data_IF_067559858676
#
_entry.id   IF_067559858676
#
_cell.length_a   1.000
_cell.length_b   1.000
_cell.length_c   1.000
_cell.angle_alpha   90.00
_cell.angle_beta   90.00
_cell.angle_gamma   90.00
#
_symmetry.space_group_name_H-M   'P 1'
#
loop_
_entity.id
_entity.type
_entity.pdbx_description
1 polymer ?
#
# COMPACT_ATOMS: atom_id res chain seq x y z
N UNK A 1 67.29 -36.75 -1.46
CA UNK A 1 66.81 -35.25 -1.53
C UNK A 1 65.07 -36.33 -1.95
N UNK A 2 64.14 -35.75 -0.28
CA UNK A 2 63.07 -35.78 -0.16
C UNK A 2 62.85 -35.14 1.01
N UNK A 3 62.10 -34.38 1.06
CA UNK A 3 61.52 -33.01 1.68
C UNK A 3 59.95 -33.47 1.84
N UNK A 4 59.64 -34.23 3.01
CA UNK A 4 58.05 -34.12 3.34
C UNK A 4 57.61 -32.77 4.15
N UNK A 5 56.55 -31.75 3.74
CA UNK A 5 56.05 -31.20 3.77
C UNK A 5 54.80 -31.60 4.57
N UNK A 6 54.77 -31.53 6.02
CA UNK A 6 53.66 -31.71 7.05
C UNK A 6 53.01 -30.14 7.38
N UNK A 7 52.01 -30.07 6.76
CA UNK A 7 50.62 -29.16 6.85
C UNK A 7 49.68 -29.43 7.88
N UNK A 8 50.01 -28.52 9.32
CA UNK A 8 48.80 -28.45 10.18
C UNK A 8 47.91 -28.57 9.77
N UNK A 9 46.30 -29.25 10.01
CA UNK A 9 45.16 -28.51 9.23
C UNK A 9 43.95 -28.02 10.64
N UNK A 10 43.81 -26.86 10.76
CA UNK A 10 43.62 -26.18 11.76
C UNK A 10 42.22 -26.73 11.67
N UNK A 11 41.61 -26.98 12.79
CA UNK A 11 40.29 -27.25 13.18
C UNK A 11 39.59 -26.09 13.33
N UNK A 12 38.91 -25.25 12.61
CA UNK A 12 37.46 -24.14 13.04
C UNK A 12 36.83 -24.76 13.77
N UNK A 13 36.70 -24.74 14.93
CA UNK A 13 35.68 -25.31 16.06
C UNK A 13 34.41 -24.01 15.50
N UNK A 14 33.74 -24.77 15.27
CA UNK A 14 32.02 -23.79 14.74
C UNK A 14 31.44 -23.40 16.27
N UNK A 15 31.74 -21.78 16.58
CA UNK A 15 31.33 -21.48 17.53
C UNK A 15 29.80 -22.43 18.18
N UNK A 16 29.05 -22.54 18.87
CA UNK A 16 27.62 -23.00 19.27
C UNK A 16 26.91 -22.01 18.69
N UNK A 17 25.55 -21.93 17.72
CA UNK A 17 25.09 -21.33 17.32
C UNK A 17 24.22 -20.54 18.48
N UNK A 18 24.33 -19.66 18.89
CA UNK A 18 23.19 -19.53 20.17
C UNK A 18 21.58 -19.67 19.84
N UNK A 19 20.87 -20.94 20.01
CA UNK A 19 19.58 -20.93 20.14
C UNK A 19 18.84 -20.04 20.66
N UNK A 20 18.07 -19.47 19.48
CA UNK A 20 16.85 -18.48 20.21
C UNK A 20 16.02 -19.43 21.54
N UNK A 21 16.16 -18.27 22.36
CA UNK A 21 15.25 -18.47 23.34
C UNK A 21 13.87 -18.55 23.30
N UNK A 22 13.17 -19.37 23.28
CA UNK A 22 11.63 -19.60 23.08
C UNK A 22 11.18 -19.02 23.86
N UNK A 23 10.95 -17.57 23.59
CA UNK A 23 9.95 -16.48 24.58
C UNK A 23 8.70 -17.41 24.95
N UNK A 24 8.50 -17.73 25.88
CA UNK A 24 7.12 -18.32 26.31
C UNK A 24 6.16 -17.59 26.27
N UNK A 25 5.06 -17.74 25.28
CA UNK A 25 3.85 -17.14 25.01
C UNK A 25 2.68 -16.95 26.19
N UNK A 26 2.39 -15.61 26.68
CA UNK A 26 1.16 -15.48 27.34
C UNK A 26 0.49 -16.65 27.46
N UNK A 27 -0.98 -16.90 28.06
CA UNK A 27 -1.97 -17.66 27.66
C UNK A 27 -2.76 -17.36 26.54
N UNK A 28 -3.50 -18.08 25.70
CA UNK A 28 -4.03 -17.46 24.61
C UNK A 28 -5.32 -16.91 25.38
N UNK A 29 -5.96 -15.93 24.87
CA UNK A 29 -7.40 -15.79 25.31
C UNK A 29 -8.54 -16.24 25.03
N UNK A 30 -9.68 -16.58 26.39
CA UNK A 30 -10.22 -17.71 25.78
C UNK A 30 -11.52 -16.45 25.92
N UNK A 31 -11.94 -16.30 24.52
CA UNK A 31 -12.95 -15.25 24.26
C UNK A 31 -14.09 -15.60 24.86
N UNK A 32 -14.71 -17.04 25.02
CA UNK A 32 -16.25 -17.08 25.41
C UNK A 32 -16.07 -17.13 26.79
N UNK A 33 -15.06 -17.53 27.29
CA UNK A 33 -14.80 -17.25 29.15
C UNK A 33 -14.90 -16.38 29.41
N UNK A 34 -14.10 -15.32 28.87
CA UNK A 34 -14.20 -13.66 29.00
C UNK A 34 -15.92 -12.84 28.63
N UNK A 35 -16.22 -13.46 27.65
CA UNK A 35 -17.62 -12.72 27.54
C UNK A 35 -18.45 -13.33 28.53
N UNK A 36 -18.91 -14.05 28.94
CA UNK A 36 -19.40 -14.65 29.95
C UNK A 36 -19.38 -14.02 31.31
N UNK A 37 -18.17 -13.54 32.11
CA UNK A 37 -17.82 -12.92 32.98
C UNK A 37 -18.23 -11.50 32.79
N UNK A 38 -17.93 -10.88 31.27
CA UNK A 38 -18.74 -9.87 31.12
C UNK A 38 -20.09 -9.42 31.07
N UNK A 39 -20.94 -10.50 31.00
CA UNK A 39 -22.36 -10.47 31.55
C UNK A 39 -22.15 -9.68 32.66
N UNK A 40 -21.73 -10.02 33.60
CA UNK A 40 -21.82 -10.25 35.04
C UNK A 40 -21.16 -9.18 35.68
N UNK A 41 -19.58 -8.81 35.49
CA UNK A 41 -18.41 -8.16 35.50
C UNK A 41 -18.60 -6.64 34.65
N UNK A 42 -18.49 -5.60 35.37
CA UNK A 42 -17.90 -4.21 34.58
C UNK A 42 -16.62 -4.17 33.96
N UNK A 43 -15.68 -4.83 34.70
CA UNK A 43 -14.13 -4.94 34.29
C UNK A 43 -13.80 -6.04 34.55
N UNK A 44 -13.16 -7.22 33.39
CA UNK A 44 -13.16 -8.13 34.05
C UNK A 44 -11.11 -8.55 33.27
N UNK A 45 -10.64 -9.01 33.73
CA UNK A 45 -8.86 -9.72 34.02
C UNK A 45 -8.64 -10.88 33.09
N UNK A 46 -8.33 -11.18 32.39
CA UNK A 46 -8.34 -12.45 32.12
C UNK A 46 -6.92 -13.01 32.59
N UNK A 47 -6.58 -14.04 32.51
CA UNK A 47 -4.92 -15.11 32.90
C UNK A 47 -4.43 -14.50 32.01
N UNK A 48 -2.97 -13.62 32.41
CA UNK A 48 -1.87 -13.11 31.08
C UNK A 48 -2.12 -11.87 31.09
N UNK A 49 -3.05 -11.28 31.39
CA UNK A 49 -2.86 -9.69 31.04
C UNK A 49 -1.80 -8.93 31.91
N UNK A 50 -1.09 -8.18 31.07
CA UNK A 50 0.33 -7.24 31.55
C UNK A 50 -0.12 -5.56 31.60
N UNK A 51 -1.35 -5.34 30.93
CA UNK A 51 -1.83 -3.79 31.88
C UNK A 51 -2.28 -3.63 32.85
N UNK A 52 -1.60 -2.65 33.64
CA UNK A 52 -2.36 -2.05 34.92
C UNK A 52 -2.96 -0.58 34.73
N UNK A 53 -4.47 -0.16 35.43
CA UNK A 53 -4.88 0.79 35.84
C UNK A 53 -5.68 0.90 36.64
N UNK A 54 -5.93 2.44 37.12
CA UNK A 54 -6.51 2.52 38.11
C UNK A 54 -8.52 2.30 38.50
N UNK A 55 -8.46 0.60 38.43
CA UNK A 55 -9.72 0.14 38.52
C UNK A 55 -11.10 0.73 38.99
N UNK A 56 -10.84 1.51 40.44
CA UNK A 56 -11.48 2.46 41.21
C UNK A 56 -12.02 3.57 40.28
N UNK A 57 -10.98 4.42 39.82
CA UNK A 57 -10.91 5.88 38.82
C UNK A 57 -11.96 5.30 37.25
N UNK A 58 -11.76 4.36 37.31
CA UNK A 58 -12.01 4.11 35.74
C UNK A 58 -13.82 2.96 36.04
N UNK A 59 -13.85 2.27 37.40
CA UNK A 59 -15.58 1.98 37.47
C UNK A 59 -16.10 3.09 37.93
N UNK A 60 -15.61 4.43 38.54
CA UNK A 60 -16.40 5.27 38.64
C UNK A 60 -16.54 6.14 37.75
N UNK A 61 -16.10 6.07 36.78
CA UNK A 61 -16.72 7.03 35.11
C UNK A 61 -17.63 6.19 34.52
N UNK A 62 -17.38 4.87 34.61
CA UNK A 62 -18.14 3.75 33.94
C UNK A 62 -19.62 4.03 34.19
N UNK A 63 -20.63 3.51 33.00
CA UNK A 63 -22.11 3.92 32.71
C UNK A 63 -22.51 2.00 33.25
N UNK A 64 -23.55 1.90 33.31
CA UNK A 64 -24.32 0.18 34.03
C UNK A 64 -24.16 -0.49 32.32
N UNK A 65 -23.79 0.20 31.39
CA UNK A 65 -23.68 -0.58 30.02
C UNK A 65 -22.40 -0.45 29.45
N UNK A 66 -21.38 -0.16 30.47
CA UNK A 66 -20.13 0.09 29.47
C UNK A 66 -18.88 -1.72 30.42
N UNK A 67 -18.57 -1.95 29.05
CA UNK A 67 -17.61 -3.12 29.64
C UNK A 67 -16.13 -2.76 29.47
N UNK A 68 -15.02 -3.44 30.60
CA UNK A 68 -13.57 -2.93 30.15
C UNK A 68 -13.12 -4.77 29.95
N UNK A 69 -12.81 -5.04 28.90
CA UNK A 69 -11.71 -6.39 29.29
C UNK A 69 -9.77 -6.14 29.24
N UNK A 70 -9.67 -6.97 30.04
CA UNK A 70 -8.19 -6.77 30.25
C UNK A 70 -7.62 -8.01 29.40
N UNK A 71 -6.64 -8.31 28.87
CA UNK A 71 -6.60 -9.33 28.02
C UNK A 71 -4.93 -9.26 27.78
N UNK A 72 -4.09 -10.81 27.93
CA UNK A 72 -2.89 -11.07 27.21
C UNK A 72 -2.59 -10.05 26.09
N UNK A 73 -1.39 -10.06 26.06
CA UNK A 73 -0.68 -9.34 24.48
C UNK A 73 -0.84 -10.17 23.72
N UNK A 74 -1.41 -10.45 22.47
CA UNK A 74 -1.64 -11.37 21.21
C UNK A 74 -0.80 -12.07 20.97
N UNK A 75 0.63 -11.78 21.13
CA UNK A 75 1.66 -12.76 20.90
C UNK A 75 2.24 -11.98 18.96
N UNK A 76 3.25 -12.62 18.53
CA UNK A 76 3.44 -12.43 17.50
C UNK A 76 2.03 -13.54 16.66
N UNK A 77 2.30 -12.75 15.27
CA UNK A 77 0.71 -13.89 14.44
C UNK A 77 1.83 -14.28 13.09
N UNK A 78 2.51 -15.38 13.54
CA UNK A 78 3.16 -16.11 12.78
C UNK A 78 2.71 -17.46 13.23
N UNK A 79 3.61 -18.37 12.44
CA UNK A 79 3.15 -19.92 12.72
C UNK A 79 4.29 -20.44 14.27
N UNK A 80 4.31 -19.39 14.84
CA UNK A 80 4.99 -19.53 16.57
C UNK A 80 3.56 -19.28 17.36
N UNK A 81 3.03 -18.36 17.24
CA UNK A 81 2.19 -17.45 17.65
C UNK A 81 0.75 -18.33 18.07
N UNK A 82 0.06 -17.89 18.95
CA UNK A 82 -1.72 -18.41 19.20
C UNK A 82 -2.28 -18.43 18.16
N UNK A 83 -1.90 -17.47 17.05
CA UNK A 83 -2.95 -17.11 15.58
C UNK A 83 -1.64 -17.68 14.33
N UNK A 84 -2.34 -18.35 13.42
CA UNK A 84 -1.48 -18.46 12.28
C UNK A 84 -1.05 -16.72 11.60
N UNK A 85 -2.27 -16.00 11.26
CA UNK A 85 -2.02 -14.39 11.18
C UNK A 85 -3.44 -14.22 11.64
N UNK A 86 -3.67 -12.86 11.08
CA UNK A 86 -4.09 -11.78 11.56
C UNK A 86 -5.49 -11.79 11.25
N UNK A 87 -6.18 -12.77 10.42
CA UNK A 87 -7.47 -13.01 9.82
C UNK A 87 -8.05 -13.91 11.05
N UNK A 88 -7.20 -14.87 11.23
CA UNK A 88 -7.37 -15.92 12.40
C UNK A 88 -7.74 -15.02 13.25
N UNK A 89 -6.98 -14.31 13.65
CA UNK A 89 -7.43 -13.38 15.26
C UNK A 89 -8.38 -12.78 15.12
N UNK A 90 -8.60 -12.30 13.79
CA UNK A 90 -9.77 -11.19 13.55
C UNK A 90 -11.25 -12.54 13.30
N UNK A 91 -11.13 -13.53 13.21
CA UNK A 91 -12.20 -14.09 13.15
C UNK A 91 -12.37 -14.85 14.82
N UNK A 92 -11.77 -15.55 15.50
CA UNK A 92 -11.52 -16.28 17.28
C UNK A 92 -11.80 -14.83 18.12
N UNK A 93 -11.63 -13.82 17.64
CA UNK A 93 -11.60 -12.71 18.95
C UNK A 93 -12.32 -11.89 18.32
N UNK A 94 -11.90 -10.65 17.17
CA UNK A 94 -12.78 -9.52 17.17
C UNK A 94 -14.18 -9.70 17.12
N UNK A 95 -14.41 -10.75 15.83
CA UNK A 95 -15.56 -10.71 15.62
C UNK A 95 -16.67 -11.40 16.52
N UNK A 96 -16.13 -12.28 17.12
CA UNK A 96 -17.01 -12.57 18.61
C UNK A 96 -17.47 -11.97 19.41
N UNK A 97 -16.56 -10.67 19.95
CA UNK A 97 -16.42 -9.57 20.61
C UNK A 97 -17.79 -8.56 20.16
N UNK A 98 -17.30 -8.29 18.79
CA UNK A 98 -18.23 -7.46 17.55
C UNK A 98 -19.75 -8.36 17.69
N UNK A 99 -19.66 -9.11 17.88
CA UNK A 99 -20.77 -9.88 17.71
C UNK A 99 -21.68 -10.29 19.11
N UNK A 100 -21.02 -10.12 20.37
CA UNK A 100 -21.61 -10.08 21.48
C UNK A 100 -22.08 -8.53 21.65
N UNK A 101 -21.11 -7.71 21.28
CA UNK A 101 -21.63 -6.21 21.74
C UNK A 101 -22.87 -5.95 20.83
N UNK A 102 -22.80 -6.36 19.73
CA UNK A 102 -24.21 -6.21 18.75
C UNK A 102 -25.53 -6.80 19.22
N UNK A 103 -25.14 -8.03 20.09
CA UNK A 103 -26.06 -8.68 20.14
C UNK A 103 -26.67 -8.30 21.96
N UNK A 104 -25.45 -7.81 23.00
CA UNK A 104 -25.92 -7.26 24.26
C UNK A 104 -26.51 -5.53 24.13
N UNK A 105 -25.69 -5.01 23.07
CA UNK A 105 -26.08 -3.60 23.04
C UNK A 105 -25.06 -2.55 24.01
N UNK A 106 -24.13 -3.58 24.70
CA UNK A 106 -23.42 -2.99 25.80
C UNK A 106 -22.19 -2.52 24.78
N UNK A 107 -20.94 -1.29 25.51
CA UNK A 107 -20.18 -0.76 24.94
C UNK A 107 -18.62 -1.28 25.48
N UNK A 108 -17.92 -2.15 24.79
CA UNK A 108 -17.12 -2.93 25.27
C UNK A 108 -15.49 -2.14 24.85
N UNK A 109 -15.30 -1.70 26.02
CA UNK A 109 -13.48 -1.18 26.00
C UNK A 109 -12.23 -2.45 25.95
N UNK A 110 -11.84 -2.70 25.29
CA UNK A 110 -10.51 -3.76 25.37
C UNK A 110 -9.23 -2.79 25.20
N UNK A 111 -8.53 -3.85 26.71
CA UNK A 111 -7.00 -3.77 26.52
C UNK A 111 -6.60 -4.59 26.26
N UNK A 112 -5.75 -5.21 25.23
CA UNK A 112 -5.29 -6.22 24.47
C UNK A 112 -3.65 -6.54 24.51
N UNK A 113 -2.78 -7.15 25.60
CA UNK A 113 -1.47 -6.00 26.09
C UNK A 113 -1.65 -4.77 26.81
N UNK A 114 -0.80 -3.74 25.63
CA UNK A 114 -1.13 -2.29 26.27
C UNK A 114 -2.05 -1.61 25.18
N UNK A 115 -2.59 -2.31 24.02
CA UNK A 115 -3.43 -1.47 23.04
C UNK A 115 -4.73 -1.69 23.42
N UNK A 116 -5.24 -0.12 23.80
CA UNK A 116 -6.55 0.63 24.16
C UNK A 116 -6.88 0.58 23.07
N UNK A 117 -8.33 0.03 22.91
CA UNK A 117 -9.26 -0.21 21.67
C UNK A 117 -10.62 -0.21 22.32
N UNK A 118 -11.58 0.97 21.68
CA UNK A 118 -13.47 0.61 22.09
C UNK A 118 -14.22 0.46 20.87
N UNK A 119 -15.26 -0.36 21.09
CA UNK A 119 -15.85 -0.63 19.81
C UNK A 119 -17.28 0.23 20.07
N UNK A 120 -17.46 0.52 19.53
CA UNK A 120 -19.05 1.62 19.58
C UNK A 120 -19.60 1.39 18.23
N UNK A 121 -20.97 1.52 18.28
CA UNK A 121 -21.81 1.16 17.04
C UNK A 121 -22.62 3.05 16.74
N UNK A 122 -21.91 4.13 16.04
CA UNK A 122 -22.71 5.39 15.79
C UNK A 122 -23.73 5.16 15.33
N UNK A 123 -24.55 6.07 15.47
CA UNK A 123 -25.80 5.93 14.55
C UNK A 123 -25.21 6.62 13.25
N UNK A 124 -26.13 5.83 12.14
CA UNK A 124 -25.88 5.77 10.68
C UNK A 124 -26.60 6.99 10.36
N UNK A 125 -25.71 8.00 9.22
CA UNK A 125 -26.83 9.33 9.14
C UNK A 125 -27.85 8.92 8.00
N UNK A 126 -27.88 7.55 7.39
CA UNK A 126 -28.36 7.25 7.18
C UNK A 126 -29.32 6.61 7.18
N UNK A 127 -29.96 6.25 8.86
CA UNK A 127 -30.80 5.68 9.40
C UNK A 127 -30.73 4.42 9.58
N UNK A 128 -30.14 3.57 9.18
CA UNK A 128 -29.18 2.55 9.25
C UNK A 128 -28.23 2.28 10.65
N UNK A 129 -28.39 0.43 10.66
CA UNK A 129 -27.50 0.59 11.47
C UNK A 129 -25.71 0.87 11.14
N UNK A 130 -25.35 1.92 12.46
CA UNK A 130 -23.91 2.00 12.18
C UNK A 130 -23.07 0.78 11.47
N UNK A 131 -22.15 1.32 11.13
CA UNK A 131 -20.89 0.43 11.02
C UNK A 131 -20.21 0.42 11.97
N UNK A 132 -19.93 -1.25 12.61
CA UNK A 132 -18.63 -0.95 13.23
C UNK A 132 -17.74 -0.11 13.84
N UNK A 133 -16.91 0.72 14.70
CA UNK A 133 -16.08 1.49 14.34
C UNK A 133 -15.18 0.79 15.86
N UNK A 134 -14.04 0.44 15.59
CA UNK A 134 -13.00 0.31 16.27
C UNK A 134 -12.01 1.26 16.38
N UNK A 135 -11.83 2.05 17.47
CA UNK A 135 -11.03 3.37 17.90
C UNK A 135 -10.05 2.90 18.40
N UNK A 136 -8.90 2.62 18.14
CA UNK A 136 -7.58 2.51 19.39
C UNK A 136 -6.90 3.80 19.82
N UNK A 137 -7.46 3.70 21.07
CA UNK A 137 -6.60 5.32 21.62
C UNK A 137 -5.16 4.78 21.91
N UNK A 138 -4.39 6.05 21.78
CA UNK A 138 -2.95 6.19 22.62
C UNK A 138 -2.63 7.12 22.90
N UNK A 139 -1.27 7.12 24.21
CA UNK A 139 -1.05 8.58 24.19
C UNK A 139 -0.75 9.80 23.73
N UNK A 140 -1.04 10.78 24.44
CA UNK A 140 -1.36 12.03 23.53
C UNK A 140 0.21 12.66 23.79
N UNK A 141 1.18 12.45 24.60
CA UNK A 141 2.74 13.13 24.65
C UNK A 141 3.28 12.20 25.28
N UNK A 142 4.47 12.41 25.02
CA UNK A 142 5.64 11.19 25.48
C UNK A 142 5.61 10.87 26.58
N UNK A 143 5.22 11.69 27.76
CA UNK A 143 5.50 11.45 29.02
C UNK A 143 4.07 10.07 29.48
N UNK A 144 2.95 10.72 28.97
CA UNK A 144 1.87 9.54 28.97
C UNK A 144 2.54 7.72 28.28
N UNK A 145 3.48 7.95 26.55
CA UNK A 145 3.83 7.26 26.11
C UNK A 145 4.72 6.46 27.06
N UNK A 146 5.58 7.06 27.95
CA UNK A 146 7.03 6.54 28.52
C UNK A 146 5.96 5.70 29.96
N UNK A 147 4.43 6.04 30.56
CA UNK A 147 4.38 5.41 31.42
C UNK A 147 3.17 4.42 31.16
N UNK A 148 2.69 4.37 30.06
CA UNK A 148 2.03 3.62 29.25
C UNK A 148 2.72 2.10 28.84
N UNK A 149 3.95 2.23 28.21
CA UNK A 149 4.87 1.48 28.21
C UNK A 149 6.02 0.67 28.61
N UNK A 150 6.88 1.75 29.81
CA UNK A 150 7.46 1.81 30.86
C UNK A 150 7.43 0.92 31.97
N UNK A 151 5.61 1.38 32.27
CA UNK A 151 5.25 0.86 33.77
C UNK A 151 3.73 -0.17 33.59
N UNK A 152 3.53 0.06 31.64
CA UNK A 152 2.49 -0.95 31.59
C UNK A 152 1.20 0.02 32.37
N UNK A 153 1.02 1.00 32.73
CA UNK A 153 0.25 1.50 33.22
C UNK A 153 -0.93 2.18 32.06
N UNK A 154 -1.82 1.84 31.66
CA UNK A 154 -3.05 2.51 30.43
C UNK A 154 -4.07 3.42 31.41
N UNK A 155 -4.11 3.80 32.47
CA UNK A 155 -5.12 4.37 33.05
C UNK A 155 -5.58 5.91 32.30
N UNK A 156 -4.73 6.69 31.93
CA UNK A 156 -5.51 8.10 30.61
C UNK A 156 -6.05 7.29 29.66
N UNK A 157 -5.35 6.27 28.94
CA UNK A 157 -6.00 5.52 27.96
C UNK A 157 -7.31 5.10 28.19
N UNK A 158 -7.21 4.26 29.32
CA UNK A 158 -8.70 3.63 29.48
C UNK A 158 -9.69 4.85 29.92
N UNK A 159 -9.43 5.54 30.49
CA UNK A 159 -10.16 6.73 31.10
C UNK A 159 -10.72 7.72 30.05
N UNK A 160 -9.70 8.11 28.91
CA UNK A 160 -9.93 8.55 27.91
C UNK A 160 -11.14 8.02 27.01
N UNK A 161 -10.92 6.54 27.04
CA UNK A 161 -11.92 5.77 26.04
C UNK A 161 -13.30 5.53 26.88
N UNK A 162 -13.04 5.39 28.12
CA UNK A 162 -14.58 5.48 28.88
C UNK A 162 -15.15 6.64 28.68
N UNK A 163 -14.67 7.69 28.63
CA UNK A 163 -15.05 9.25 29.01
C UNK A 163 -15.53 9.46 26.87
N UNK A 164 -14.60 9.16 25.96
CA UNK A 164 -15.54 9.42 24.28
C UNK A 164 -16.28 8.22 24.07
N UNK A 165 -16.54 6.93 25.05
CA UNK A 165 -17.95 6.13 24.33
C UNK A 165 -19.11 6.66 25.28
N UNK A 166 -18.39 7.38 26.58
CA UNK A 166 -19.87 8.28 27.05
C UNK A 166 -20.28 9.12 26.58
N UNK A 167 -19.61 10.32 26.03
CA UNK A 167 -20.03 11.47 25.77
C UNK A 167 -20.34 11.65 24.32
N UNK A 168 -19.70 10.65 23.54
CA UNK A 168 -20.14 10.58 21.91
C UNK A 168 -19.54 11.90 21.22
N UNK A 169 -19.23 12.97 22.10
CA UNK A 169 -18.30 14.35 21.54
C UNK A 169 -17.16 13.94 21.21
N UNK A 170 -16.59 14.44 19.53
CA UNK A 170 -15.32 14.26 19.40
C UNK A 170 -14.34 15.27 20.00
N UNK A 171 -14.89 15.77 21.14
CA UNK A 171 -13.74 17.24 21.58
C UNK A 171 -12.41 16.34 22.14
N UNK A 172 -11.35 16.96 21.94
CA UNK A 172 -10.42 16.82 22.56
C UNK A 172 -10.20 16.42 24.32
N UNK A 173 -10.84 15.91 24.97
CA UNK A 173 -10.82 15.81 26.62
C UNK A 173 -9.60 15.61 26.61
N UNK A 174 -8.79 17.14 27.33
CA UNK A 174 -8.00 17.04 28.05
C UNK A 174 -8.06 16.29 29.59
N UNK A 175 -7.25 15.12 29.60
CA UNK A 175 -7.53 14.65 30.91
C UNK A 175 -6.54 15.31 32.14
N UNK A 176 -6.69 15.30 33.22
CA UNK A 176 -5.55 15.67 34.00
C UNK A 176 -5.45 14.32 34.88
N UNK A 177 -5.33 13.59 34.22
CA UNK A 177 -4.44 11.90 35.14
C UNK A 177 -2.57 12.26 35.11
N UNK A 178 -2.40 12.51 36.50
CA UNK A 178 -0.88 12.46 36.87
C UNK A 178 -0.14 11.52 36.01
N UNK A 179 0.69 12.00 35.31
CA UNK A 179 1.92 11.31 34.63
C UNK A 179 3.10 11.23 35.14
N UNK A 180 3.54 10.11 35.73
CA UNK A 180 4.74 9.48 36.31
C UNK A 180 5.73 10.42 36.29
N UNK A 181 6.07 11.10 37.07
CA UNK A 181 7.52 12.53 36.87
C UNK A 181 8.88 11.26 36.73
N UNK A 182 9.96 12.27 35.98
CA UNK A 182 10.95 11.30 35.29
C UNK A 182 11.73 11.91 36.66
N UNK A 183 12.52 11.19 37.16
CA UNK A 183 13.39 11.50 38.36
C UNK A 183 14.75 11.47 38.11
N UNK A 184 16.01 12.27 38.62
CA UNK A 184 17.40 11.75 38.34
C UNK A 184 17.63 10.39 39.00
N UNK A 185 19.06 9.63 38.29
CA UNK A 185 19.45 8.52 39.03
C UNK A 185 19.84 9.25 40.08
N UNK A 186 20.12 8.63 41.39
CA UNK A 186 21.18 9.31 42.20
C UNK A 186 22.32 8.66 42.00
N UNK A 187 23.87 9.24 42.02
CA UNK A 187 25.15 9.07 41.86
C UNK A 187 25.75 7.74 42.23
N UNK A 188 24.95 7.48 43.46
CA UNK A 188 25.25 6.36 43.81
C UNK A 188 25.10 5.07 42.98
N UNK A 189 24.38 5.12 42.58
CA UNK A 189 23.27 4.03 41.71
C UNK A 189 23.59 3.75 40.26
N UNK A 190 23.77 5.21 39.72
CA UNK A 190 24.55 5.77 38.66
C UNK A 190 26.03 4.67 38.54
N UNK A 191 26.82 5.09 39.20
CA UNK A 191 28.09 4.71 39.89
C UNK A 191 27.78 3.09 39.61
N UNK A 192 27.24 2.96 40.45
CA UNK A 192 27.47 1.02 40.45
C UNK A 192 27.07 0.51 39.06
N UNK A 193 25.88 1.14 38.36
CA UNK A 193 25.86 0.57 37.01
C UNK A 193 26.41 0.62 35.92
N UNK A 194 27.39 1.89 36.35
CA UNK A 194 29.00 2.39 35.56
C UNK A 194 29.40 1.23 35.63
N UNK A 195 29.83 0.69 36.86
CA UNK A 195 30.54 -0.45 37.13
C UNK A 195 30.66 -1.56 36.67
N UNK A 196 29.09 -1.84 36.51
CA UNK A 196 28.66 -3.03 35.73
C UNK A 196 28.41 -3.12 34.16
N UNK A 197 28.85 -2.27 33.54
CA UNK A 197 28.95 -1.83 32.70
C UNK A 197 29.97 -1.81 32.08
N UNK A 198 30.80 -1.25 32.41
CA UNK A 198 32.68 -1.41 31.91
C UNK A 198 33.07 -3.06 31.93
N UNK A 199 32.33 -3.74 32.55
CA UNK A 199 32.61 -5.57 32.93
C UNK A 199 32.11 -5.72 31.43
N UNK A 200 30.57 -5.55 31.53
CA UNK A 200 29.35 -6.14 30.38
C UNK A 200 28.41 -5.18 29.85
N UNK A 201 29.22 -4.66 28.39
CA UNK A 201 28.19 -3.60 28.10
C UNK A 201 26.28 -3.82 27.96
N UNK A 202 26.34 -4.89 27.99
CA UNK A 202 24.86 -5.17 27.96
C UNK A 202 24.50 -6.14 29.03
N UNK A 203 23.71 -5.43 30.32
CA UNK A 203 23.84 -5.53 31.73
C UNK A 203 21.78 -5.63 31.59
N UNK A 204 21.53 -7.09 32.30
CA UNK A 204 20.50 -7.31 32.50
C UNK A 204 19.95 -7.24 33.93
N UNK A 205 19.19 -6.53 34.20
CA UNK A 205 18.78 -6.35 35.93
C UNK A 205 18.08 -7.16 36.34
N UNK A 206 17.94 -7.85 37.59
CA UNK A 206 17.40 -8.91 38.25
C UNK A 206 15.43 -8.95 37.56
N UNK A 207 14.89 -10.16 37.70
CA UNK A 207 13.67 -10.06 37.69
C UNK A 207 12.73 -9.65 36.12
N UNK A 208 13.58 -9.36 35.32
CA UNK A 208 13.20 -8.58 34.10
C UNK A 208 12.83 -10.17 33.10
N UNK A 209 12.05 -10.17 32.41
CA UNK A 209 10.92 -11.91 31.83
C UNK A 209 11.83 -11.72 30.64
N UNK A 210 12.48 -10.72 29.63
CA UNK A 210 13.18 -11.09 28.45
C UNK A 210 14.48 -10.32 28.39
N UNK A 211 15.14 -11.43 28.36
CA UNK A 211 17.10 -10.97 28.34
C UNK A 211 17.28 -10.61 27.33
N UNK A 212 17.85 -9.01 26.93
CA UNK A 212 18.32 -8.73 26.43
C UNK A 212 19.77 -9.58 26.08
N UNK A 213 20.18 -9.53 24.42
CA UNK A 213 21.45 -10.55 24.15
C UNK A 213 21.57 -10.14 22.62
N UNK A 214 22.22 -8.51 22.80
CA UNK A 214 22.29 -7.26 21.65
C UNK A 214 24.12 -8.16 21.50
N UNK A 215 24.22 -8.41 20.33
CA UNK A 215 25.86 -8.24 19.81
C UNK A 215 26.14 -6.99 19.47
N UNK A 216 26.64 -6.22 20.36
CA UNK A 216 27.75 -4.72 20.28
C UNK A 216 28.39 -4.89 19.65
N UNK A 217 29.19 -5.90 19.16
CA UNK A 217 30.38 -5.98 17.85
C UNK A 217 29.29 -5.74 16.33
N UNK A 218 28.58 -6.22 16.25
CA UNK A 218 27.65 -6.18 15.32
C UNK A 218 27.60 -4.94 14.72
N UNK A 219 26.70 -4.43 16.22
CA UNK A 219 26.34 -3.24 16.16
C UNK A 219 27.64 -2.01 16.01
N UNK A 220 28.20 -2.44 16.26
CA UNK A 220 29.56 -1.30 16.06
C UNK A 220 29.58 -1.73 14.61
N UNK A 221 29.84 -2.62 14.14
CA UNK A 221 30.22 -2.94 12.57
C UNK A 221 28.88 -2.13 11.76
N UNK A 222 28.02 -2.81 12.09
CA UNK A 222 26.94 -2.15 10.81
C UNK A 222 26.22 -0.69 11.33
N UNK A 223 26.68 0.20 12.51
CA UNK A 223 25.91 1.41 12.72
C UNK A 223 27.32 2.68 13.18
N UNK A 224 28.49 1.91 13.38
CA UNK A 224 29.81 2.90 14.25
C UNK A 224 29.52 2.74 15.44
N UNK A 225 28.64 2.70 16.16
CA UNK A 225 28.23 2.98 17.61
C UNK A 225 28.72 1.98 18.40
N UNK A 226 29.45 2.63 19.32
CA UNK A 226 29.82 1.67 20.95
C UNK A 226 28.63 2.06 21.28
N UNK A 227 28.26 0.97 22.18
CA UNK A 227 26.85 0.94 22.59
C UNK A 227 27.07 0.32 23.67
N UNK A 228 26.49 0.72 25.59
CA UNK A 228 26.06 0.00 26.26
C UNK A 228 24.01 -0.12 26.61
N UNK A 229 24.13 -0.87 27.25
CA UNK A 229 22.52 -1.19 27.86
C UNK A 229 22.41 -1.45 28.90
N UNK A 230 21.52 -0.73 29.52
CA UNK A 230 21.00 -1.40 30.65
C UNK A 230 19.39 -1.75 30.80
N UNK A 231 19.27 -2.78 31.01
CA UNK A 231 17.71 -3.29 31.11
C UNK A 231 17.20 -3.79 32.29
N UNK A 232 15.67 -2.76 32.46
CA UNK A 232 15.39 -3.13 33.53
C UNK A 232 14.14 -3.72 33.21
N UNK A 233 13.39 -4.41 34.58
CA UNK A 233 11.92 -4.90 34.11
C UNK A 233 11.09 -3.79 33.59
N UNK A 234 9.51 -3.98 33.80
CA UNK A 234 8.58 -3.11 33.95
C UNK A 234 8.28 -2.33 34.97
N UNK A 235 8.65 -1.19 34.95
CA UNK A 235 9.03 -0.22 36.40
C UNK A 235 7.32 -0.29 37.36
N UNK A 236 7.35 -0.15 38.48
CA UNK A 236 6.15 -0.42 39.40
C UNK A 236 5.25 0.71 39.02
N UNK A 237 4.23 0.89 38.50
CA UNK A 237 3.25 1.98 38.62
C UNK A 237 3.20 3.10 39.63
N UNK A 238 3.35 2.48 40.72
CA UNK A 238 3.86 3.63 42.03
C UNK A 238 4.69 4.20 42.33
N UNK A 239 5.71 3.62 41.67
CA UNK A 239 7.26 4.59 41.57
C UNK A 239 7.65 5.37 40.42
N UNK A 240 8.32 6.50 40.77
CA UNK A 240 8.48 7.20 40.14
C UNK A 240 9.51 6.59 38.98
N UNK A 241 9.92 7.27 37.59
CA UNK A 241 10.52 6.42 36.67
C UNK A 241 12.48 7.12 36.74
N UNK A 242 13.04 6.82 37.19
CA UNK A 242 14.45 6.95 37.22
C UNK A 242 14.99 7.17 35.74
N UNK A 243 15.31 8.31 35.41
CA UNK A 243 16.45 8.66 33.92
C UNK A 243 17.51 8.45 34.74
N UNK A 244 18.35 7.05 33.96
CA UNK A 244 19.17 6.88 33.88
C UNK A 244 20.79 7.13 33.12
N UNK A 245 19.85 7.10 31.93
CA UNK A 245 20.57 7.88 30.62
C UNK A 245 21.27 8.93 30.52
N UNK A 246 21.01 9.91 30.87
CA UNK A 246 21.97 10.86 31.15
C UNK A 246 23.34 10.77 31.86
N UNK A 247 23.29 10.27 33.19
CA UNK A 247 23.77 10.43 34.41
C UNK A 247 25.08 9.51 33.60
N UNK A 248 24.46 8.32 33.18
CA UNK A 248 25.19 6.90 32.66
C UNK A 248 26.61 7.28 31.50
N UNK A 249 25.81 8.69 30.40
CA UNK A 249 26.22 8.99 29.23
C UNK A 249 27.54 9.55 29.98
N UNK A 250 27.41 10.46 31.50
CA UNK A 250 28.83 11.04 31.92
C UNK A 250 30.25 9.87 32.26
N UNK A 251 29.46 8.83 32.27
CA UNK A 251 30.55 8.17 32.33
C UNK A 251 31.28 7.24 31.44
N UNK A 252 30.75 7.26 30.19
CA UNK A 252 31.38 7.18 29.15
C UNK A 252 31.19 7.87 27.75
N UNK A 253 31.50 8.95 27.92
CA UNK A 253 31.88 9.94 26.95
C UNK A 253 32.26 9.24 25.42
N UNK A 254 31.26 9.42 24.31
CA UNK A 254 31.51 9.61 22.80
C UNK A 254 30.58 7.92 22.69
N UNK A 255 30.29 7.11 23.62
CA UNK A 255 29.37 5.50 23.26
C UNK A 255 27.64 6.29 23.34
N UNK A 256 26.82 5.51 22.82
CA UNK A 256 25.45 5.58 23.07
C UNK A 256 25.42 5.16 24.34
N UNK A 257 24.45 5.30 25.45
CA UNK A 257 23.85 4.58 25.90
C UNK A 257 22.40 4.45 26.13
N UNK A 258 21.87 3.40 26.24
CA UNK A 258 20.22 2.77 25.85
C UNK A 258 19.87 2.24 27.20
N UNK A 259 19.08 2.64 28.16
CA UNK A 259 18.37 2.46 29.34
C UNK A 259 16.80 1.74 28.52
N UNK A 260 16.70 0.36 29.13
CA UNK A 260 15.28 0.06 29.05
C UNK A 260 14.31 -0.49 30.06
N UNK A 261 13.64 -0.10 30.01
CA UNK A 261 12.88 -0.25 30.93
C UNK A 261 11.27 -1.11 30.25
N UNK A 262 10.84 -2.42 31.04
CA UNK A 262 9.94 -2.77 30.57
C UNK A 262 10.34 -3.11 28.75
N UNK A 263 9.55 -2.55 27.58
CA UNK A 263 9.28 -1.97 26.78
C UNK A 263 9.79 -0.67 26.13
N UNK A 264 10.01 0.14 27.00
CA UNK A 264 9.84 1.53 26.78
C UNK A 264 11.98 1.62 26.33
N UNK A 265 12.42 2.71 26.05
CA UNK A 265 14.00 2.69 25.73
C UNK A 265 14.10 4.42 25.72
N UNK A 266 14.91 4.77 27.24
CA UNK A 266 15.80 5.74 27.18
C UNK A 266 16.88 6.03 26.35
N UNK A 267 17.71 7.01 25.75
CA UNK A 267 18.66 6.98 25.29
C UNK A 267 20.04 7.98 25.47
N UNK A 268 20.74 8.55 25.31
CA UNK A 268 21.88 9.13 26.09
C UNK A 268 22.94 8.73 25.24
N UNK A 269 24.01 10.03 24.30
CA UNK A 269 24.77 9.55 23.64
C UNK A 269 25.36 10.73 22.66
N UNK A 270 26.54 10.86 21.68
CA UNK A 270 26.83 11.85 20.79
C UNK A 270 25.61 11.44 19.86
N UNK A 271 25.16 12.48 18.98
CA UNK A 271 24.22 13.16 18.65
C UNK A 271 22.78 12.59 18.98
N UNK A 272 22.62 13.15 20.45
CA UNK A 272 21.12 13.32 21.00
C UNK A 272 19.90 13.40 20.39
N UNK A 273 20.17 14.14 19.29
CA UNK A 273 19.17 15.09 19.00
C UNK A 273 18.51 13.46 17.91
N UNK A 274 19.48 13.15 17.44
CA UNK A 274 19.20 11.80 16.33
C UNK A 274 18.61 10.75 16.88
N UNK A 275 19.42 10.11 18.16
CA UNK A 275 18.91 9.14 19.09
C UNK A 275 17.54 9.39 19.68
N UNK A 276 17.11 10.34 19.52
CA UNK A 276 16.06 10.62 20.50
C UNK A 276 15.02 11.04 19.26
N UNK A 277 15.14 11.10 18.52
CA UNK A 277 13.92 11.73 17.20
C UNK A 277 13.80 9.71 16.84
N UNK A 278 15.20 8.93 16.80
CA UNK A 278 14.64 7.45 16.29
C UNK A 278 14.36 6.34 17.06
N UNK A 279 14.59 6.81 18.73
CA UNK A 279 13.54 6.01 19.45
C UNK A 279 11.78 6.58 19.47
N UNK A 280 12.02 7.93 19.33
CA UNK A 280 10.25 8.37 19.05
C UNK A 280 9.86 8.17 17.79
N UNK A 281 10.56 7.60 16.73
CA UNK A 281 10.35 7.00 15.50
C UNK A 281 9.90 5.18 15.50
N UNK A 282 10.71 4.83 16.37
CA UNK A 282 10.72 3.39 16.84
C UNK A 282 9.52 2.93 17.36
N UNK A 283 9.26 3.98 18.36
CA UNK A 283 8.25 4.13 19.43
C UNK A 283 6.99 3.91 18.38
N UNK A 284 6.78 5.53 17.60
CA UNK A 284 5.70 5.97 16.97
C UNK A 284 5.22 4.58 16.08
N UNK A 285 5.67 4.27 15.16
CA UNK A 285 5.98 4.22 13.81
C UNK A 285 5.51 3.00 13.88
N UNK A 286 5.45 1.98 15.08
CA UNK A 286 4.82 0.80 15.85
C UNK A 286 3.52 0.49 16.26
N UNK A 287 3.37 2.03 17.59
CA UNK A 287 2.45 2.33 18.19
C UNK A 287 1.05 1.11 18.52
N UNK A 288 0.30 1.07 17.73
CA UNK A 288 -0.73 0.21 17.28
C UNK A 288 -0.13 -1.19 17.29
N UNK A 289 0.49 -1.56 16.93
CA UNK A 289 1.47 -2.96 16.93
C UNK A 289 2.29 -3.18 18.59
N UNK A 290 3.19 -1.97 18.37
CA UNK A 290 3.76 -2.82 20.01
C UNK A 290 3.22 -2.77 21.31
N UNK A 291 1.89 -2.46 21.36
CA UNK A 291 0.96 -1.95 22.18
C UNK A 291 0.32 -3.37 22.09
N UNK A 292 0.04 -3.87 21.13
CA UNK A 292 -0.54 -5.56 20.86
C UNK A 292 0.62 -6.96 20.70
N UNK A 293 1.06 -6.24 20.66
CA UNK A 293 2.17 -7.62 20.52
C UNK A 293 3.67 -7.57 21.35
N UNK A 294 3.80 -6.66 22.04
CA UNK A 294 5.33 -6.74 23.03
C UNK A 294 6.24 -7.11 22.27
N UNK A 295 7.14 -6.46 21.01
CA UNK A 295 7.67 -6.70 20.48
C UNK A 295 9.14 -6.80 21.31
N UNK A 296 10.32 -7.65 21.05
CA UNK A 296 11.69 -8.00 21.67
C UNK A 296 12.41 -6.64 21.67
N UNK A 297 12.43 -6.13 22.66
CA UNK A 297 13.35 -5.01 23.33
C UNK A 297 14.40 -4.87 22.59
N UNK A 298 15.29 -6.17 22.28
CA UNK A 298 16.24 -6.54 21.29
C UNK A 298 16.20 -5.71 20.44
N UNK A 299 14.73 -6.48 19.48
CA UNK A 299 14.79 -5.95 18.38
C UNK A 299 14.49 -4.04 18.18
N UNK A 300 13.90 -3.92 19.08
CA UNK A 300 13.36 -2.05 18.76
C UNK A 300 14.62 -1.60 19.32
N UNK A 301 15.73 -1.80 19.87
CA UNK A 301 17.24 -1.10 20.33
C UNK A 301 17.98 -1.07 18.95
N UNK A 302 17.76 -2.48 18.37
CA UNK A 302 18.69 -2.89 17.01
C UNK A 302 17.84 -1.49 15.73
N UNK A 303 16.74 -1.60 15.95
CA UNK A 303 16.05 -0.89 14.83
C UNK A 303 16.11 0.79 15.47
N UNK A 304 16.18 0.65 16.36
CA UNK A 304 16.60 2.36 17.17
C UNK A 304 17.72 2.69 16.20
N UNK A 305 18.93 1.99 16.62
CA UNK A 305 20.62 2.28 16.38
C UNK A 305 20.84 2.54 15.10
N UNK A 306 20.17 1.46 14.28
CA UNK A 306 19.95 1.88 12.62
C UNK A 306 19.19 2.75 12.16
N UNK A 307 18.27 3.21 12.58
CA UNK A 307 17.56 4.49 12.36
C UNK A 307 18.26 5.94 12.88
N UNK A 308 18.73 5.76 14.10
CA UNK A 308 19.86 6.82 14.66
C UNK A 308 20.90 7.02 13.64
N UNK A 309 22.30 6.10 12.73
CA UNK A 309 23.00 5.96 12.30
C UNK A 309 22.37 6.85 10.48
N UNK A 310 21.23 6.12 10.33
CA UNK A 310 20.57 6.56 8.48
C UNK A 310 20.55 8.17 8.78
N UNK A 311 19.95 8.76 10.30
CA UNK A 311 19.63 9.60 10.64
C UNK A 311 20.90 11.06 10.65
N UNK A 312 21.99 10.25 10.62
CA UNK A 312 23.41 10.57 10.68
C UNK A 312 24.07 10.63 9.31
N UNK A 313 24.14 9.67 8.46
CA UNK A 313 24.68 9.71 7.64
C UNK A 313 23.56 9.73 5.97
N UNK A 314 22.58 9.50 5.89
CA UNK A 314 21.87 9.40 4.90
C UNK A 314 20.74 10.56 4.42
N UNK A 315 20.82 11.47 5.13
CA UNK A 315 19.61 12.56 5.75
C UNK A 315 18.31 12.12 6.47
N UNK A 316 17.62 13.19 6.69
CA UNK A 316 16.36 12.62 7.71
C UNK A 316 15.19 12.34 6.97
N UNK A 317 14.92 10.76 7.29
CA UNK A 317 13.66 10.20 7.40
C UNK A 317 12.71 10.46 8.27
N UNK A 318 12.13 10.98 7.11
CA UNK A 318 10.38 11.28 7.50
C UNK A 318 9.71 10.00 6.23
N UNK A 319 8.74 9.56 6.60
CA UNK A 319 7.59 9.26 5.49
C UNK A 319 7.93 10.51 4.35
N UNK A 320 8.16 9.89 2.65
CA UNK A 320 8.47 11.30 1.81
C UNK A 320 6.98 11.89 2.34
N UNK A 321 7.10 13.38 2.71
CA UNK A 321 5.79 14.07 2.70
C UNK A 321 5.00 14.13 1.12
N UNK A 322 3.60 13.65 1.14
CA UNK A 322 3.40 13.39 0.41
C UNK A 322 3.49 15.07 -0.28
N UNK A 323 3.84 14.48 -2.15
CA UNK A 323 4.47 15.58 -2.78
C UNK A 323 3.04 16.50 -2.73
N UNK A 324 3.45 17.73 -2.18
CA UNK A 324 2.06 18.54 -2.24
C UNK A 324 1.01 18.57 -3.47
N UNK A 325 0.30 18.60 -3.57
CA UNK A 325 -0.84 18.28 -4.97
C UNK A 325 -0.49 19.00 -6.14
N UNK A 326 -0.05 20.29 -5.77
CA UNK A 326 0.85 20.93 -7.09
C UNK A 326 1.99 20.13 -8.10
N UNK A 327 2.67 19.48 -7.19
CA UNK A 327 3.80 18.91 -7.72
C UNK A 327 3.37 17.69 -7.97
N UNK A 328 2.60 16.77 -7.76
CA UNK A 328 1.52 15.78 -7.74
C UNK A 328 0.84 16.23 -9.27
N UNK A 329 0.35 17.48 -9.70
CA UNK A 329 -0.30 17.50 -10.93
C UNK A 329 0.52 18.14 -11.54
N UNK A 330 1.86 19.07 -11.14
CA UNK A 330 2.67 19.27 -12.20
C UNK A 330 3.48 18.27 -12.76
N UNK A 331 3.46 17.10 -12.14
CA UNK A 331 4.46 15.61 -12.49
C UNK A 331 3.36 15.06 -13.64
N UNK A 332 1.78 14.75 -13.03
CA UNK A 332 1.39 13.44 -13.28
C UNK A 332 0.32 14.46 -14.76
N UNK A 333 0.03 16.05 -14.83
CA UNK A 333 -0.96 16.59 -15.94
C UNK A 333 -0.24 16.29 -17.38
N UNK A 334 1.31 16.68 -17.68
CA UNK A 334 1.53 16.53 -19.50
C UNK A 334 1.39 14.97 -19.80
N UNK A 335 1.16 14.17 -18.65
CA UNK A 335 1.29 12.37 -18.75
C UNK A 335 -0.80 12.37 -19.12
N UNK A 336 -1.33 12.99 -18.37
CA UNK A 336 -2.44 12.67 -18.37
C UNK A 336 -2.93 13.97 -19.34
N UNK A 337 -2.72 15.10 -20.00
CA UNK A 337 -2.87 15.74 -21.10
C UNK A 337 -2.35 15.25 -22.88
N UNK A 338 -1.41 14.54 -22.84
CA UNK A 338 -0.95 13.80 -23.74
C UNK A 338 -1.56 12.92 -24.01
N UNK A 339 -2.32 12.04 -22.55
CA UNK A 339 -3.11 10.39 -22.94
C UNK A 339 -4.43 10.80 -23.15
N UNK A 340 -5.13 12.03 -23.03
CA UNK A 340 -6.30 12.57 -23.16
C UNK A 340 -6.20 13.12 -24.86
N UNK A 341 -5.20 13.62 -25.56
CA UNK A 341 -4.78 14.33 -26.97
C UNK A 341 -4.65 13.07 -27.43
N UNK A 342 -4.33 11.81 -26.81
CA UNK A 342 -4.15 10.66 -28.17
C UNK A 342 -5.39 10.12 -27.82
N UNK A 343 -6.42 9.78 -27.18
CA UNK A 343 -7.67 9.29 -27.01
C UNK A 343 -8.38 9.89 -28.33
N UNK A 344 -8.63 11.66 -27.93
CA UNK A 344 -9.20 12.48 -28.26
C UNK A 344 -8.95 13.32 -29.77
N UNK A 345 -7.83 12.94 -29.69
CA UNK A 345 -7.31 13.16 -31.62
C UNK A 345 -6.86 12.14 -32.12
N UNK A 346 -6.49 10.85 -32.00
CA UNK A 346 -6.07 9.74 -32.34
C UNK A 346 -7.33 9.24 -33.02
N UNK A 347 -8.54 9.18 -32.02
CA UNK A 347 -9.76 8.66 -32.70
C UNK A 347 -10.16 9.45 -33.59
N UNK A 348 -10.04 10.36 -33.65
CA UNK A 348 -10.70 11.45 -35.03
C UNK A 348 -9.66 11.24 -36.17
N UNK A 349 -8.68 11.32 -36.58
CA UNK A 349 -7.54 11.30 -36.98
C UNK A 349 -7.52 9.58 -37.77
N UNK A 350 -7.62 8.76 -37.02
CA UNK A 350 -7.90 7.37 -37.59
C UNK A 350 -9.10 7.27 -38.04
N UNK A 351 -10.28 7.38 -37.68
CA UNK A 351 -11.67 7.68 -38.38
C UNK A 351 -11.88 8.20 -39.77
N UNK A 352 -10.78 9.32 -39.79
CA UNK A 352 -10.72 10.00 -41.25
C UNK A 352 -9.85 9.43 -42.25
N UNK A 353 -8.83 9.12 -41.59
CA UNK A 353 -8.02 7.75 -42.88
C UNK A 353 -9.09 6.88 -43.40
N UNK A 354 -9.18 6.13 -42.12
CA UNK A 354 -10.28 4.62 -42.49
C UNK A 354 -11.40 5.22 -43.44
N UNK A 355 -11.99 6.19 -43.57
CA UNK A 355 -13.39 6.59 -44.27
C UNK A 355 -12.81 6.72 -45.51
N UNK A 356 -11.27 7.59 -45.67
CA UNK A 356 -10.80 8.08 -47.03
C UNK A 356 -10.58 6.64 -47.94
N UNK A 357 -9.38 5.39 -46.69
CA UNK A 357 -9.75 4.58 -47.62
C UNK A 357 -10.66 3.73 -47.91
N UNK A 358 -11.33 3.76 -47.58
CA UNK A 358 -12.85 2.36 -47.67
C UNK A 358 -13.65 3.09 -49.04
N UNK A 359 -13.33 4.57 -48.75
CA UNK A 359 -13.78 5.71 -50.05
C UNK A 359 -13.13 5.60 -51.36
N UNK A 360 -11.90 5.22 -51.36
CA UNK A 360 -10.78 5.11 -51.95
C UNK A 360 -11.24 3.92 -52.98
N UNK A 361 -11.09 2.58 -52.18
CA UNK A 361 -11.45 1.55 -52.48
C UNK A 361 -13.16 1.26 -53.50
N UNK A 362 -13.76 2.10 -52.23
CA UNK A 362 -14.97 1.78 -53.25
C UNK A 362 -15.07 2.50 -54.86
N UNK A 363 -14.44 3.60 -55.00
CA UNK A 363 -14.22 4.33 -55.97
C UNK A 363 -13.24 3.80 -57.28
N UNK A 364 -12.40 2.72 -56.92
CA UNK A 364 -11.90 2.39 -57.66
C UNK A 364 -12.11 1.13 -58.04
N UNK A 365 -12.88 0.12 -57.39
CA UNK A 365 -14.30 -0.82 -57.60
C UNK A 365 -15.23 -0.40 -58.77
N UNK A 366 -15.93 1.04 -58.59
CA UNK A 366 -16.82 1.52 -59.72
C UNK A 366 -16.10 2.10 -60.77
N UNK A 367 -14.82 2.32 -60.78
CA UNK A 367 -13.75 2.61 -62.16
C UNK A 367 -13.63 1.43 -63.02
N UNK A 368 -13.13 0.09 -61.91
CA UNK A 368 -13.28 -0.71 -63.03
C UNK A 368 -14.27 -1.57 -63.54
N UNK A 369 -15.31 -1.27 -62.93
CA UNK A 369 -16.52 -2.43 -62.99
C UNK A 369 -16.84 -1.76 -64.68
N UNK A 370 -17.12 -0.11 -64.63
CA UNK A 370 -17.25 0.85 -65.71
C UNK A 370 -16.69 0.78 -66.63
N UNK A 371 -15.43 0.81 -66.41
CA UNK A 371 -14.21 0.66 -67.76
C UNK A 371 -13.76 -0.75 -68.23
N UNK A 372 -14.72 -1.76 -67.37
CA UNK A 372 -14.94 -3.21 -68.22
C UNK A 372 -15.96 -3.17 -69.08
N UNK A 373 -16.97 -2.37 -68.78
CA UNK A 373 -18.32 -2.16 -69.54
C UNK A 373 -18.39 -1.56 -70.93
N UNK A 374 -17.11 -0.10 -70.39
CA UNK A 374 -17.12 0.89 -71.72
C UNK A 374 -16.25 0.28 -72.41
N UNK A 375 -15.16 -0.60 -72.11
CA UNK A 375 -14.63 -1.49 -73.16
C UNK A 375 -14.93 -2.26 -74.00
N UNK A 376 -16.12 -3.35 -73.11
CA UNK A 376 -16.67 -4.25 -74.04
C UNK A 376 -17.52 -3.55 -75.12
N UNK A 377 -18.47 -2.53 -74.56
CA UNK A 377 -19.15 -1.68 -75.60
C UNK A 377 -18.30 -1.41 -77.03
N UNK A 378 -17.34 -0.67 -76.83
CA UNK A 378 -15.94 -0.25 -77.92
C UNK A 378 -15.86 -1.45 -78.75
N UNK A 379 -15.36 -2.64 -77.96
CA UNK A 379 -15.40 -4.00 -79.07
C UNK A 379 -16.45 -4.23 -79.61
N UNK A 380 -17.54 -4.44 -78.90
CA UNK A 380 -18.55 -4.64 -79.62
C UNK A 380 -19.06 -3.89 -80.86
N UNK A 381 -19.46 -2.78 -80.53
CA UNK A 381 -19.24 -1.86 -81.83
C UNK A 381 -17.86 -1.89 -82.99
N UNK A 382 -17.00 -2.27 -82.84
CA UNK A 382 -15.80 -2.42 -83.39
C UNK A 382 -16.11 -3.63 -84.35
N UNK A 383 -16.58 -4.50 -83.48
CA UNK A 383 -16.79 -6.00 -84.02
C UNK A 383 -17.85 -5.71 -85.41
N UNK A 384 -18.57 -4.90 -84.82
CA UNK A 384 -20.13 -4.95 -85.64
C UNK A 384 -19.80 -3.86 -86.55
N UNK A 385 -18.73 -3.00 -87.00
CA UNK A 385 -18.27 -2.25 -87.85
C UNK A 385 -18.04 -3.05 -88.54
N UNK A 386 -16.54 -3.99 -87.92
CA UNK A 386 -16.09 -5.04 -89.60
C UNK A 386 -16.97 -6.03 -89.90
N UNK A 387 -17.97 -6.69 -89.28
CA UNK A 387 -19.19 -7.12 -90.01
C UNK A 387 -20.13 -6.64 -91.02
N UNK A 388 -20.22 -4.76 -91.00
CA UNK A 388 -21.22 -4.01 -91.62
C UNK A 388 -20.97 -4.36 -93.12
N UNK A 389 -21.92 -4.47 -93.77
CA UNK A 389 -21.91 -4.12 -95.18
C UNK A 389 -21.44 -3.23 -96.05
N UNK A 390 -20.46 -3.26 -97.15
CA UNK A 390 -20.08 -2.09 -97.57
C UNK A 390 -21.06 -1.23 -98.11
N UNK A 391 -22.19 -1.83 -98.35
CA UNK A 391 -23.87 -1.08 -99.09
C UNK A 391 -24.45 0.11 -97.80
N UNK A 392 -24.18 0.05 -96.10
CA UNK A 392 -24.56 0.75 -95.32
C UNK A 392 -23.31 2.21 -95.17
N UNK A 393 -22.03 2.29 -95.98
CA UNK A 393 -21.09 3.10 -96.24
C UNK A 393 -21.67 4.44 -95.02
N UNK A 394 -22.37 5.38 -95.59
CA UNK A 394 -22.85 6.61 -94.64
C UNK A 394 -22.82 6.37 -93.13
N UNK A 395 -23.44 5.58 -93.23
CA UNK A 395 -24.05 5.02 -91.63
C UNK A 395 -23.05 4.30 -91.03
N UNK A 396 -21.33 3.67 -91.79
CA UNK A 396 -20.76 2.91 -91.08
C UNK A 396 -19.77 4.01 -90.97
N UNK A 397 -19.39 5.25 -91.99
CA UNK A 397 -18.68 6.77 -91.23
C UNK A 397 -19.36 6.93 -89.89
N UNK A 398 -20.09 7.69 -89.53
CA UNK A 398 -20.92 7.70 -88.63
C UNK A 398 -20.51 7.12 -87.39
N UNK A 399 -20.73 5.87 -87.36
CA UNK A 399 -20.57 4.82 -86.65
C UNK A 399 -18.99 4.42 -85.98
N UNK A 400 -17.99 4.38 -86.96
CA UNK A 400 -16.54 4.74 -87.11
C UNK A 400 -16.05 6.07 -86.40
N UNK A 401 -16.78 6.99 -86.64
CA UNK A 401 -16.35 8.59 -86.24
C UNK A 401 -16.55 8.28 -84.41
N UNK A 402 -17.95 7.49 -84.23
CA UNK A 402 -18.36 7.23 -83.06
C UNK A 402 -17.57 6.30 -81.98
N UNK A 403 -16.76 5.21 -82.38
CA UNK A 403 -15.78 4.33 -82.15
C UNK A 403 -14.22 4.54 -81.84
N UNK A 404 -14.12 5.67 -83.03
CA UNK A 404 -12.99 6.30 -82.71
C UNK A 404 -13.28 7.30 -81.65
N UNK A 405 -13.82 8.11 -81.13
CA UNK A 405 -14.06 9.17 -80.47
C UNK A 405 -14.21 8.37 -78.58
N UNK A 406 -15.09 7.41 -79.03
CA UNK A 406 -15.53 6.43 -77.91
C UNK A 406 -14.10 6.10 -77.26
N UNK A 407 -12.77 5.33 -78.05
CA UNK A 407 -11.52 4.58 -78.48
C UNK A 407 -10.31 6.20 -77.44
N UNK A 408 -10.73 6.96 -78.05
CA UNK A 408 -10.00 8.09 -77.79
C UNK A 408 -10.55 8.55 -76.15
N UNK A 409 -11.61 8.87 -75.70
CA UNK A 409 -12.07 9.06 -74.31
C UNK A 409 -11.25 8.05 -73.36
N UNK A 410 -11.86 6.69 -73.63
CA UNK A 410 -11.82 5.73 -73.02
C UNK A 410 -10.26 6.02 -72.37
N UNK A 411 -8.76 6.15 -72.95
CA UNK A 411 -7.13 6.34 -72.47
C UNK A 411 -7.38 7.30 -72.33
N UNK A 412 -8.13 8.51 -72.26
CA UNK A 412 -7.92 9.99 -71.10
C UNK A 412 -8.91 9.52 -69.91
N UNK A 413 -10.04 8.67 -69.56
CA UNK A 413 -11.11 8.72 -69.00
C UNK A 413 -10.61 8.47 -67.06
N UNK A 414 -10.63 8.82 -66.77
CA UNK A 414 -9.98 8.29 -65.19
C UNK A 414 -11.11 8.10 -64.34
N UNK A 415 -12.26 8.58 -64.18
CA UNK A 415 -13.07 8.73 -63.48
C UNK A 415 -14.31 7.80 -63.92
N UNK A 416 -15.24 7.05 -63.06
CA UNK A 416 -16.54 6.08 -63.59
C UNK A 416 -17.50 7.10 -64.11
N UNK A 417 -17.81 8.22 -64.17
CA UNK A 417 -18.40 9.56 -64.92
C UNK A 417 -18.24 9.08 -66.34
N UNK A 418 -17.11 9.11 -66.70
CA UNK A 418 -16.16 9.53 -67.90
C UNK A 418 -16.33 8.69 -68.39
N UNK A 419 -16.10 7.17 -68.02
CA UNK A 419 -16.09 5.56 -68.27
C UNK A 419 -18.05 5.58 -68.80
N UNK A 420 -18.65 5.92 -68.00
CA UNK A 420 -19.85 5.74 -68.61
C UNK A 420 -20.59 6.76 -69.69
N UNK A 421 -19.51 7.90 -69.84
CA UNK A 421 -20.05 8.46 -71.17
C UNK A 421 -18.93 7.91 -72.12
N UNK A 422 -18.05 7.46 -72.05
CA UNK A 422 -17.37 6.64 -73.32
C UNK A 422 -18.40 5.54 -73.64
N UNK A 423 -19.01 4.44 -72.98
CA UNK A 423 -19.27 3.63 -73.06
C UNK A 423 -20.83 4.15 -73.70
N UNK A 424 -21.51 5.29 -73.31
CA UNK A 424 -22.85 5.93 -74.20
C UNK A 424 -22.73 6.21 -75.65
N UNK A 425 -21.06 6.82 -75.89
CA UNK A 425 -20.73 6.74 -77.37
C UNK A 425 -20.85 6.04 -77.92
N UNK A 426 -19.82 4.74 -77.45
CA UNK A 426 -19.99 3.64 -78.32
C UNK A 426 -21.55 3.03 -78.37
N UNK A 427 -22.34 2.91 -77.56
CA UNK A 427 -23.78 2.44 -77.49
C UNK A 427 -24.61 3.10 -78.65
N UNK A 428 -24.27 4.66 -78.92
CA UNK A 428 -24.60 5.61 -80.08
C UNK A 428 -23.98 4.85 -81.21
N UNK A 429 -22.80 4.86 -81.52
CA UNK A 429 -22.55 3.95 -82.23
C UNK A 429 -23.30 2.88 -83.17
N UNK A 430 -23.27 1.53 -82.00
CA UNK A 430 -24.14 0.62 -82.36
C UNK A 430 -25.48 0.68 -82.46
N UNK A 431 -26.27 1.30 -82.39
CA UNK A 431 -27.76 1.96 -82.30
C UNK A 431 -27.94 2.51 -83.79
N UNK A 432 -26.94 3.25 -84.40
CA UNK A 432 -26.72 3.89 -85.29
C UNK A 432 -26.69 2.52 -86.83
N UNK A 433 -26.06 1.61 -86.55
CA UNK A 433 -25.76 0.61 -87.46
C UNK A 433 -27.40 -0.57 -86.89
N UNK A 434 -27.55 -0.36 -86.27
CA UNK A 434 -29.34 -1.27 -86.09
C UNK A 434 -30.63 -0.74 -86.53
N UNK A 435 -30.27 0.53 -86.89
CA UNK A 435 -31.55 1.58 -87.17
C UNK A 435 -31.12 1.69 -89.10
N UNK A 436 -30.72 1.02 -89.24
CA UNK A 436 -30.14 0.86 -91.02
C UNK A 436 -31.27 -0.97 -91.28
N UNK A 437 -32.07 -1.10 -90.99
CA UNK A 437 -32.41 -2.24 -91.90
C UNK A 437 -32.22 -2.64 -93.42
N UNK A 438 -31.28 -3.21 -93.71
CA UNK A 438 -31.10 -3.73 -95.48
C UNK A 438 -32.47 -3.71 -95.76
N UNK A 439 -32.50 -2.63 -96.80
CA UNK A 439 -33.82 -2.68 -97.45
C UNK A 439 -33.62 -3.79 -98.75
N UNK A 440 -33.91 -5.00 -98.21
CA UNK A 440 -33.54 -6.23 -99.14
C UNK A 440 -34.67 -6.53 -99.80
N UNK A 441 -35.37 -4.94 -100.41
CA UNK A 441 -36.00 -5.35 -101.46
C UNK A 441 -35.56 -5.00 -103.31
N UNK A 442 -34.90 -6.21 -103.43
CA UNK A 442 -35.14 -5.89 -104.70
C UNK A 442 -34.49 -7.77 -105.43
N UNK A 443 -35.95 -8.12 -105.20
CA UNK A 443 -35.46 -9.55 -107.02
C UNK A 443 -36.74 -10.13 -106.31
N UNK A 444 -38.00 -9.54 -107.43
CA UNK A 444 -38.79 -10.68 -107.96
C UNK A 444 -38.76 -10.43 -109.87
#
# INVERSE_FOLDING_TARGET
MAVILALPLLALGAAPVATAQEIALPPKLDVEAALDALRTQQIHRVPGAVAHFDEDLIRDEMTGNMRVLVAPPRGPTDGNGHYKDIDQYFQEVERKLDAWTKETGLRLISVIGLDVSYRYLPPSPLGGPGEFQRRNMVPDTLAEARQHVAQHDVTATVWRSVRQVKDTTDDPMLLDHPVAELTEASPARTAELADLLRENPVHNAPGRTEEIRLSVAEIRQETGFDVRVAAFPVADPADPLVDHAPALAEHFPGEVIVVAYGAWLEVAGPHQAQLTSSRDSTLGRSEGRMHALLPTVNSNIVKMLRNADRLITDRPFSRPQTPPLREIIITGAPWLFLGSALILGGGGLAHTISRKTLNARARRGALRETSAEAFAAITQLGRRLLAADPATAPVMVKAAERHSTATALFDRSTTPAAMAEVRSIAEQGSRLLDEHPRDDRHEQ
#
